data_IF_853595333234
#
_entry.id   IF_853595333234
#
_cell.length_a   1.000
_cell.length_b   1.000
_cell.length_c   1.000
_cell.angle_alpha   90.00
_cell.angle_beta   90.00
_cell.angle_gamma   90.00
#
_symmetry.space_group_name_H-M   'P 1'
#
loop_
_entity.id
_entity.type
_entity.pdbx_description
1 polymer ?
#
# COMPACT_ATOMS: atom_id res chain seq x y z
N UNK A 1 -24.21 -0.51 42.52
CA UNK A 1 -22.34 0.01 42.37
C UNK A 1 -21.77 -1.54 42.41
N UNK A 2 -21.06 -1.88 41.13
CA UNK A 2 -20.40 -1.14 40.21
C UNK A 2 -19.98 -2.17 39.04
N UNK A 3 -20.62 -1.71 37.69
CA UNK A 3 -20.31 -2.60 36.63
C UNK A 3 -18.84 -2.44 36.01
N UNK A 4 -18.21 -3.14 35.97
CA UNK A 4 -16.98 -3.37 35.13
C UNK A 4 -16.90 -3.65 33.99
N UNK A 5 -17.25 -3.21 33.32
CA UNK A 5 -17.45 -3.56 31.67
C UNK A 5 -15.82 -3.18 31.30
N UNK A 6 -14.84 -4.23 31.12
CA UNK A 6 -13.86 -4.61 30.86
C UNK A 6 -14.06 -4.38 28.71
N UNK A 7 -13.97 -3.34 28.80
CA UNK A 7 -13.90 -2.97 27.38
C UNK A 7 -11.61 -3.20 26.88
N UNK A 8 -11.64 -3.97 26.57
CA UNK A 8 -10.39 -3.83 26.23
C UNK A 8 -9.96 -5.26 25.24
N UNK A 9 -10.38 -5.58 23.75
CA UNK A 9 -9.87 -5.94 22.92
C UNK A 9 -10.32 -5.01 21.55
N UNK A 10 -10.14 -3.99 21.35
CA UNK A 10 -9.85 -3.51 19.86
C UNK A 10 -8.77 -2.38 19.22
N UNK A 11 -7.37 -3.07 19.61
CA UNK A 11 -6.24 -2.88 19.44
C UNK A 11 -5.28 -4.08 18.46
N UNK A 12 -5.59 -5.33 17.96
CA UNK A 12 -5.37 -6.47 17.72
C UNK A 12 -5.72 -6.70 16.32
N UNK A 13 -6.44 -6.29 15.22
CA UNK A 13 -7.45 -6.26 14.69
C UNK A 13 -6.90 -5.61 13.31
N UNK A 14 -6.80 -4.47 12.90
CA UNK A 14 -6.05 -3.33 11.88
C UNK A 14 -4.66 -3.54 11.18
N UNK A 15 -3.38 -4.12 12.08
CA UNK A 15 -2.63 -4.43 11.94
C UNK A 15 -1.83 -5.55 10.62
N UNK A 16 -2.82 -5.97 10.34
CA UNK A 16 -2.62 -7.03 9.36
C UNK A 16 -3.47 -6.83 7.97
N UNK A 17 -3.69 -5.93 7.71
CA UNK A 17 -4.21 -5.60 5.93
C UNK A 17 -2.64 -5.63 5.31
N UNK A 18 -2.34 -7.03 4.62
CA UNK A 18 -1.17 -6.90 4.30
C UNK A 18 -0.83 -5.55 3.19
N UNK A 19 0.06 -5.34 3.13
CA UNK A 19 0.77 -4.39 2.07
C UNK A 19 0.26 -5.02 0.57
N UNK A 20 1.10 -5.95 0.61
CA UNK A 20 1.11 -6.72 -0.86
C UNK A 20 -0.33 -7.28 -1.30
N UNK A 21 -1.46 -7.14 -0.74
CA UNK A 21 -2.49 -7.11 -0.81
C UNK A 21 -3.02 -6.10 -1.82
N UNK A 22 -3.05 -4.45 -0.65
CA UNK A 22 -3.10 -3.63 -1.60
C UNK A 22 -2.59 -3.22 -2.39
N UNK A 23 -1.00 -3.54 -3.15
CA UNK A 23 -0.43 -3.76 -4.27
C UNK A 23 -0.99 -4.51 -5.11
N UNK A 24 -0.95 -5.41 -5.10
CA UNK A 24 -1.90 -6.26 -5.65
C UNK A 24 -3.01 -6.10 -6.49
N UNK A 25 -4.17 -6.11 -5.78
CA UNK A 25 -5.20 -4.79 -5.40
C UNK A 25 -5.40 -3.91 -6.16
N UNK A 26 -4.71 -3.05 -6.25
CA UNK A 26 -4.28 -1.53 -6.97
C UNK A 26 -3.55 -1.74 -8.52
N UNK A 27 -2.56 -3.05 -8.46
CA UNK A 27 -2.12 -3.33 -10.02
C UNK A 27 -3.15 -4.32 -10.66
N UNK A 28 -4.32 -4.94 -10.01
CA UNK A 28 -5.60 -5.44 -10.69
C UNK A 28 -6.33 -4.77 -11.17
N UNK A 29 -6.60 -3.66 -10.51
CA UNK A 29 -7.40 -2.12 -10.85
C UNK A 29 -7.11 -1.08 -11.60
N UNK A 30 -5.66 -1.44 -12.20
CA UNK A 30 -4.88 -0.37 -13.38
C UNK A 30 -4.85 -1.72 -14.07
N UNK A 31 -4.62 -2.87 -14.21
CA UNK A 31 -5.55 -3.53 -15.08
C UNK A 31 -6.57 -3.87 -16.23
N UNK A 32 -7.49 -3.45 -14.89
CA UNK A 32 -8.77 -4.06 -15.35
C UNK A 32 -9.46 -2.23 -16.19
N UNK A 33 -8.79 -1.34 -15.55
CA UNK A 33 -9.08 -0.04 -16.24
C UNK A 33 -8.69 0.34 -17.80
N UNK A 34 -7.55 -0.57 -17.86
CA UNK A 34 -6.95 -0.40 -19.20
C UNK A 34 -7.98 -1.18 -20.52
N UNK A 35 -8.79 -2.03 -19.74
CA UNK A 35 -9.69 -2.90 -20.29
C UNK A 35 -10.77 -2.84 -20.59
N UNK A 36 -11.04 -1.32 -20.62
CA UNK A 36 -12.12 -0.29 -20.46
C UNK A 36 -13.88 -0.59 -20.51
N UNK A 37 -13.55 -0.08 -18.87
CA UNK A 37 -15.17 0.11 -18.68
C UNK A 37 -15.76 -1.28 -17.84
N UNK A 38 -14.90 -2.45 -17.62
CA UNK A 38 -15.35 -3.41 -17.20
C UNK A 38 -16.68 -3.50 -16.40
N UNK A 39 -17.69 -4.34 -16.15
CA UNK A 39 -18.44 -4.34 -15.89
C UNK A 39 -18.10 -4.94 -13.77
N UNK A 40 -16.95 -5.52 -13.72
CA UNK A 40 -15.87 -5.82 -13.03
C UNK A 40 -15.55 -4.84 -11.71
N UNK A 41 -14.58 -3.70 -12.86
CA UNK A 41 -14.08 -2.83 -12.34
C UNK A 41 -15.11 -1.68 -11.67
N UNK A 42 -16.00 -1.52 -12.52
CA UNK A 42 -16.90 -0.57 -11.97
C UNK A 42 -17.80 -0.99 -10.34
N UNK A 43 -18.07 -1.82 -10.12
CA UNK A 43 -18.99 -2.82 -9.42
C UNK A 43 -17.71 -2.43 -7.90
N UNK A 44 -16.65 -2.56 -8.40
CA UNK A 44 -15.29 -2.71 -7.55
C UNK A 44 -14.88 -1.26 -6.85
N UNK A 45 -15.18 -0.45 -8.18
CA UNK A 45 -15.11 1.55 -7.84
C UNK A 45 -16.22 2.03 -6.96
N UNK A 46 -17.63 1.70 -7.26
CA UNK A 46 -18.60 1.92 -7.40
C UNK A 46 -19.42 1.53 -6.24
N UNK A 47 -19.41 -0.15 -6.17
CA UNK A 47 -19.98 -0.90 -5.14
C UNK A 47 -21.30 -1.36 -5.77
N UNK A 48 -21.87 -2.02 -5.21
CA UNK A 48 -22.51 -3.19 -5.98
C UNK A 48 -24.47 -2.14 -6.19
N UNK A 49 -24.53 -1.28 -5.48
CA UNK A 49 -25.32 0.01 -5.25
C UNK A 49 -25.15 1.00 -6.86
N UNK A 50 -23.99 0.93 -7.42
CA UNK A 50 -24.12 1.88 -8.50
C UNK A 50 -23.05 1.42 -9.37
N UNK A 51 -23.83 0.26 -10.27
CA UNK A 51 -23.01 -0.21 -11.17
C UNK A 51 -23.05 -0.18 -12.24
N UNK A 52 -24.14 0.86 -13.20
CA UNK A 52 -24.28 1.69 -14.38
C UNK A 52 -23.56 2.99 -14.09
N UNK A 53 -22.80 3.20 -13.13
CA UNK A 53 -22.18 4.77 -13.41
C UNK A 53 -20.96 4.13 -14.03
N UNK A 54 -20.93 5.20 -15.03
CA UNK A 54 -19.48 5.15 -16.24
C UNK A 54 -18.90 6.75 -16.26
N UNK A 55 -17.19 6.22 -15.91
CA UNK A 55 -16.37 7.19 -16.02
C UNK A 55 -16.35 7.55 -17.48
N UNK A 56 -16.00 8.85 -17.56
CA UNK A 56 -16.22 9.31 -19.12
C UNK A 56 -14.70 9.40 -19.17
N UNK A 57 -14.01 9.75 -20.51
CA UNK A 57 -12.34 9.14 -20.83
C UNK A 57 -11.41 10.05 -20.45
N UNK A 58 -11.75 11.08 -20.35
CA UNK A 58 -10.87 11.89 -19.20
C UNK A 58 -11.00 12.19 -17.89
N UNK A 59 -11.78 11.34 -17.16
CA UNK A 59 -11.64 10.75 -15.88
C UNK A 59 -11.11 9.70 -15.98
N UNK A 60 -11.84 8.57 -16.43
CA UNK A 60 -10.72 7.26 -16.59
C UNK A 60 -9.14 7.75 -17.08
N UNK A 61 -8.62 8.65 -17.52
CA UNK A 61 -7.74 9.04 -17.96
C UNK A 61 -6.76 9.43 -16.55
N UNK A 62 -7.60 10.63 -15.74
CA UNK A 62 -6.91 11.19 -14.48
C UNK A 62 -6.81 10.08 -13.53
N UNK A 63 -8.14 8.94 -13.26
CA UNK A 63 -7.74 8.30 -12.74
C UNK A 63 -6.35 6.88 -12.50
N UNK A 64 -6.65 6.61 -14.11
CA UNK A 64 -5.03 5.59 -14.77
C UNK A 64 -3.53 6.32 -14.26
N UNK A 65 -3.44 7.68 -14.27
CA UNK A 65 -2.73 8.91 -13.86
C UNK A 65 -2.26 8.73 -12.24
N UNK A 66 -3.48 8.61 -11.72
CA UNK A 66 -3.36 8.48 -10.09
C UNK A 66 -2.63 7.35 -9.70
N UNK A 67 -3.62 6.33 -10.07
CA UNK A 67 -3.15 4.95 -9.95
C UNK A 67 -2.01 4.58 -9.83
N UNK A 68 -1.36 4.98 -11.25
CA UNK A 68 0.06 4.94 -11.53
C UNK A 68 0.80 5.45 -10.70
N UNK A 69 0.97 6.86 -10.39
CA UNK A 69 1.76 7.62 -9.32
C UNK A 69 1.53 6.63 -8.00
N UNK A 70 0.39 6.02 -7.21
CA UNK A 70 0.20 5.26 -6.45
C UNK A 70 1.33 4.20 -6.29
N UNK A 71 1.09 3.43 -7.80
CA UNK A 71 1.92 2.35 -8.12
C UNK A 71 3.61 2.57 -8.35
N UNK A 72 4.00 3.61 -8.20
CA UNK A 72 5.47 4.47 -8.43
C UNK A 72 5.63 4.46 -6.68
N UNK A 73 4.93 5.06 -5.54
CA UNK A 73 5.40 5.24 -4.32
C UNK A 73 5.29 3.38 -3.96
N UNK A 74 4.36 2.49 -4.52
CA UNK A 74 4.96 1.09 -3.75
C UNK A 74 6.07 0.42 -4.24
N UNK A 75 6.42 0.48 -5.70
CA UNK A 75 7.70 0.07 -5.88
C UNK A 75 8.47 0.92 -5.66
N UNK A 76 8.61 1.78 -4.65
CA UNK A 76 9.94 2.70 -4.55
C UNK A 76 10.07 2.04 -3.07
N UNK A 77 8.58 1.73 -2.57
CA UNK A 77 8.74 0.67 -1.03
C UNK A 77 9.13 -0.33 -0.94
N UNK A 78 9.56 -0.80 -1.59
CA UNK A 78 9.91 -2.82 -2.02
C UNK A 78 11.45 -2.55 -2.58
N UNK A 79 11.61 -1.79 -2.83
CA UNK A 79 13.50 -1.62 -3.07
C UNK A 79 14.06 -1.10 -1.58
N UNK A 80 14.62 -2.79 -0.62
CA UNK A 80 15.64 -2.60 0.29
C UNK A 80 17.03 -1.70 -0.70
N UNK A 81 17.84 -1.01 0.41
CA UNK A 81 19.03 -0.17 -0.01
C UNK A 81 20.10 -1.53 -0.47
N UNK A 82 19.87 -2.85 0.09
CA UNK A 82 20.95 -3.70 -0.15
C UNK A 82 20.05 -5.00 -0.35
N UNK A 83 20.83 -6.21 -1.39
CA UNK A 83 19.72 -7.59 -1.61
C UNK A 83 19.28 -8.30 -0.36
N UNK A 84 18.43 -8.89 -0.25
CA UNK A 84 18.11 -9.52 0.81
C UNK A 84 18.94 -10.95 1.50
N UNK A 85 19.47 -11.42 0.17
CA UNK A 85 20.37 -12.36 0.15
C UNK A 85 21.96 -11.50 1.16
N UNK A 86 22.34 -10.94 0.72
CA UNK A 86 23.36 -9.74 1.69
C UNK A 86 23.05 -9.61 3.04
N UNK A 87 21.72 -8.99 3.01
CA UNK A 87 21.44 -8.96 4.42
C UNK A 87 21.29 -10.11 5.72
N UNK A 88 20.84 -11.26 5.04
CA UNK A 88 20.68 -12.69 5.78
C UNK A 88 22.15 -12.75 6.33
N UNK A 89 23.28 -12.79 4.68
CA UNK A 89 24.98 -13.02 4.82
C UNK A 89 25.60 -12.76 6.38
N UNK A 90 25.10 -11.27 6.39
CA UNK A 90 25.67 -10.38 7.46
C UNK A 90 24.96 -10.99 8.68
N UNK A 91 23.64 -10.68 8.79
CA UNK A 91 23.22 -10.67 9.63
C UNK A 91 23.31 -12.58 10.53
N UNK A 92 23.66 -13.31 9.46
CA UNK A 92 24.05 -14.93 10.32
C UNK A 92 25.51 -14.42 11.26
N UNK A 93 26.28 -13.39 10.66
CA UNK A 93 27.64 -13.43 11.28
C UNK A 93 27.50 -12.57 13.27
N UNK A 94 28.41 -12.42 13.86
CA UNK A 94 28.17 -12.48 14.91
C UNK A 94 28.32 -10.11 14.85
N UNK A 95 27.87 -9.46 15.23
CA UNK A 95 27.90 -8.62 15.03
C UNK A 95 29.09 -7.76 15.14
N UNK A 96 30.22 -7.88 16.56
CA UNK A 96 31.38 -7.92 16.69
C UNK A 96 32.70 -8.59 15.32
N UNK A 97 32.11 -8.51 14.33
CA UNK A 97 32.47 -9.70 12.90
C UNK A 97 32.19 -8.93 11.94
N UNK A 98 31.67 -7.97 11.91
CA UNK A 98 30.95 -7.42 10.90
C UNK A 98 32.11 -6.42 10.77
N UNK A 99 32.10 -6.01 8.87
CA UNK A 99 32.63 -4.41 8.49
C UNK A 99 32.42 -3.80 9.31
N UNK A 100 33.13 -2.13 8.93
CA UNK A 100 32.27 -1.05 8.99
C UNK A 100 31.16 -1.06 8.34
N UNK A 101 31.27 -1.15 6.72
CA UNK A 101 30.64 -0.85 5.80
C UNK A 101 28.92 -1.72 5.94
N UNK A 102 29.60 -2.83 6.26
CA UNK A 102 28.16 -3.94 6.60
C UNK A 102 27.52 -3.48 7.88
N UNK A 103 28.11 -2.80 9.19
CA UNK A 103 26.96 -2.29 10.18
C UNK A 103 26.41 -1.10 9.53
N UNK A 104 27.02 -0.12 8.62
CA UNK A 104 26.36 1.43 7.93
C UNK A 104 25.18 0.30 7.22
N UNK A 105 25.74 -0.60 6.34
CA UNK A 105 24.42 -1.45 5.46
C UNK A 105 23.15 -2.01 6.05
N UNK A 106 23.14 -2.51 7.30
CA UNK A 106 22.51 -2.85 8.27
C UNK A 106 21.69 -1.71 8.97
N UNK A 107 22.23 -0.95 9.40
CA UNK A 107 21.38 0.97 9.85
C UNK A 107 20.68 1.13 9.13
N UNK A 108 21.01 1.54 7.25
CA UNK A 108 20.28 1.73 6.33
C UNK A 108 19.20 1.28 5.82
N UNK A 109 19.23 -0.06 5.80
CA UNK A 109 18.22 -1.36 6.13
C UNK A 109 17.48 -1.01 7.19
N UNK A 110 17.69 -0.74 8.72
CA UNK A 110 16.87 -0.86 9.83
C UNK A 110 15.96 0.58 9.39
N UNK A 111 16.49 1.95 9.51
CA UNK A 111 16.41 2.80 8.90
C UNK A 111 15.20 2.92 8.00
N UNK A 112 15.55 1.99 6.43
CA UNK A 112 14.66 2.59 5.42
C UNK A 112 13.69 1.46 6.02
N UNK A 113 13.33 0.27 6.38
CA UNK A 113 12.40 -0.52 7.27
C UNK A 113 11.46 0.69 8.29
N UNK A 114 11.96 1.33 9.20
CA UNK A 114 11.33 2.35 9.85
C UNK A 114 10.53 3.31 9.15
N UNK A 115 11.25 4.20 7.99
CA UNK A 115 10.63 4.97 7.12
C UNK A 115 9.84 4.48 6.24
N UNK A 116 9.99 3.35 6.08
CA UNK A 116 8.75 2.59 5.08
C UNK A 116 7.61 2.29 5.72
N UNK A 117 7.39 2.00 7.48
CA UNK A 117 6.26 1.88 7.35
C UNK A 117 5.13 3.44 7.83
N UNK A 118 6.02 4.25 7.53
CA UNK A 118 5.48 5.63 7.30
C UNK A 118 4.76 5.72 5.69
N UNK A 119 5.95 5.34 5.05
CA UNK A 119 5.35 5.69 3.31
C UNK A 119 4.24 4.65 3.46
N UNK A 120 4.65 3.62 3.41
CA UNK A 120 3.28 2.33 3.32
C UNK A 120 1.81 2.87 4.16
N UNK A 121 1.87 3.89 4.93
CA UNK A 121 0.59 4.32 5.50
C UNK A 121 -0.15 4.83 4.96
N UNK A 122 1.14 6.13 4.75
CA UNK A 122 0.50 7.39 3.58
C UNK A 122 0.23 6.34 2.36
N UNK A 123 0.85 5.38 1.05
CA UNK A 123 0.35 5.17 -0.01
C UNK A 123 -1.09 4.67 0.67
N UNK A 124 -1.03 4.10 2.07
CA UNK A 124 -2.84 3.37 1.80
C UNK A 124 -3.80 4.44 1.83
N UNK A 125 -3.61 5.63 3.01
CA UNK A 125 -4.45 6.56 2.92
C UNK A 125 -4.41 7.20 1.81
N UNK A 126 -3.46 7.57 0.92
CA UNK A 126 -3.79 8.21 -0.64
C UNK A 126 -4.63 7.20 -1.39
N UNK A 127 -4.44 5.98 -1.64
CA UNK A 127 -5.52 4.78 -1.93
C UNK A 127 -6.42 5.12 -1.67
N UNK A 128 -7.07 4.97 0.21
CA UNK A 128 -8.46 4.94 0.25
C UNK A 128 -8.88 6.05 0.13
N UNK A 129 -8.11 7.24 0.33
CA UNK A 129 -9.03 8.79 -0.66
C UNK A 129 -9.52 8.62 -1.51
N UNK A 130 -8.43 8.36 -2.31
CA UNK A 130 -9.18 8.38 -4.29
C UNK A 130 -10.03 7.19 -3.83
N UNK A 131 -10.12 6.21 -3.60
CA UNK A 131 -11.16 5.44 -4.06
C UNK A 131 -12.52 6.24 -3.21
N UNK A 132 -12.49 7.00 -2.08
CA UNK A 132 -13.34 7.90 -1.52
C UNK A 132 -13.82 8.61 -2.53
N UNK A 133 -12.58 9.63 -3.18
CA UNK A 133 -13.55 10.67 -4.00
C UNK A 133 -14.14 10.33 -5.05
N UNK A 134 -13.31 9.00 -5.95
CA UNK A 134 -14.05 8.56 -6.46
C UNK A 134 -15.46 7.74 -6.31
N UNK A 135 -15.71 7.66 -5.49
CA UNK A 135 -17.15 6.87 -4.95
C UNK A 135 -18.15 8.02 -4.99
N UNK A 136 -17.26 9.21 -4.24
CA UNK A 136 -18.56 10.43 -4.10
C UNK A 136 -18.75 11.46 -5.37
N UNK A 137 -18.25 10.59 -6.60
CA UNK A 137 -18.01 11.78 -7.53
C UNK A 137 -16.74 12.45 -7.90
N UNK A 138 -16.49 12.86 -6.91
CA UNK A 138 -15.28 14.02 -6.78
C UNK A 138 -14.18 13.48 -7.41
N UNK A 139 -14.08 13.99 -9.03
CA UNK A 139 -12.43 13.46 -8.86
C UNK A 139 -11.44 14.09 -8.52
N UNK A 140 -10.21 13.52 -8.20
CA UNK A 140 -8.57 14.34 -7.80
C UNK A 140 -8.32 14.99 -9.06
#
# INVERSE_FOLDING_TARGET
MTQSASHVSSAGVLDSYDFNRNYKYLKKLIEELKTENSVSFRKEVFGEDEPDRTLTKKQMKQLFKFLRKIEGHYKECCNPPIPEDLEKGIRKREASSWLPWEEEAIEKVDAWRAALQERKLQAREMFNRALLEIRNGRMP
#
